data_IF_752668636837
#
_entry.id   IF_752668636837
#
_cell.length_a   1.000
_cell.length_b   1.000
_cell.length_c   1.000
_cell.angle_alpha   90.00
_cell.angle_beta   90.00
_cell.angle_gamma   90.00
#
_symmetry.space_group_name_H-M   'P 1'
#
loop_
_entity.id
_entity.type
_entity.pdbx_description
1 polymer ?
2 non-polymer ?
3 non-polymer ?
4 non-polymer ?
5 non-polymer ?
6 water ?
#
# COMPACT_ATOMS: atom_id res chain seq x y z
N UNK A 12 3.18 15.72 18.83
CA UNK A 12 2.40 16.99 18.96
C UNK A 12 1.23 16.93 18.00
N UNK A 13 0.05 17.39 18.42
CA UNK A 13 -1.13 17.54 17.53
C UNK A 13 -1.15 18.98 17.01
N UNK A 14 -1.19 19.14 15.70
CA UNK A 14 -1.21 20.47 15.07
C UNK A 14 -2.59 20.67 14.47
N UNK A 15 -2.96 21.93 14.26
CA UNK A 15 -4.15 22.28 13.48
C UNK A 15 -3.74 22.77 12.08
N UNK A 16 -2.53 23.29 11.96
CA UNK A 16 -1.97 23.87 10.72
C UNK A 16 -0.65 23.18 10.40
N UNK A 17 -0.40 22.92 9.12
CA UNK A 17 0.92 22.46 8.61
C UNK A 17 1.04 22.90 7.16
N UNK A 18 1.95 23.82 6.85
CA UNK A 18 2.06 24.41 5.50
C UNK A 18 0.72 24.99 5.09
N UNK A 19 0.12 24.49 4.00
CA UNK A 19 -1.19 24.98 3.49
C UNK A 19 -2.32 24.02 3.88
N UNK A 20 -2.06 23.06 4.77
CA UNK A 20 -3.10 22.14 5.29
C UNK A 20 -3.69 22.70 6.59
N UNK A 21 -5.01 22.60 6.75
CA UNK A 21 -5.77 23.00 7.98
C UNK A 21 -6.71 21.85 8.38
N UNK A 22 -6.68 21.44 9.64
CA UNK A 22 -7.65 20.43 10.14
C UNK A 22 -9.08 20.95 9.83
N UNK A 23 -9.93 20.04 9.34
CA UNK A 23 -11.34 20.17 8.90
C UNK A 23 -11.48 20.42 7.39
N UNK A 24 -10.38 20.62 6.67
CA UNK A 24 -10.39 20.77 5.19
C UNK A 24 -10.87 19.45 4.55
N UNK A 25 -11.58 19.55 3.44
CA UNK A 25 -11.93 18.42 2.55
C UNK A 25 -10.64 17.97 1.87
N UNK A 26 -10.44 16.66 1.71
CA UNK A 26 -9.18 16.10 1.20
C UNK A 26 -9.51 14.79 0.47
N UNK A 27 -8.61 14.30 -0.36
CA UNK A 27 -8.64 12.91 -0.88
C UNK A 27 -7.58 12.11 -0.12
N UNK A 28 -7.90 10.87 0.20
CA UNK A 28 -6.97 9.94 0.87
C UNK A 28 -6.84 8.68 0.06
N UNK A 29 -5.66 8.08 0.04
CA UNK A 29 -5.41 6.79 -0.61
C UNK A 29 -5.88 5.66 0.34
N UNK A 30 -6.62 4.70 -0.17
CA UNK A 30 -7.01 3.48 0.60
C UNK A 30 -6.14 2.31 0.15
N UNK A 31 -6.22 1.18 0.88
CA UNK A 31 -5.35 0.00 0.63
C UNK A 31 -5.64 -0.60 -0.76
N UNK A 32 -6.81 -0.34 -1.33
CA UNK A 32 -7.21 -0.76 -2.70
C UNK A 32 -6.40 -0.01 -3.78
N UNK A 33 -5.63 1.01 -3.38
CA UNK A 33 -4.87 1.98 -4.25
C UNK A 33 -5.79 2.99 -4.95
N UNK A 34 -7.10 2.95 -4.71
CA UNK A 34 -8.04 4.00 -5.19
C UNK A 34 -8.10 5.11 -4.14
N UNK A 35 -8.43 6.33 -4.56
CA UNK A 35 -8.49 7.49 -3.65
C UNK A 35 -9.94 7.88 -3.45
N UNK A 36 -10.25 8.41 -2.27
CA UNK A 36 -11.64 8.64 -1.79
C UNK A 36 -11.72 9.98 -1.04
N UNK A 37 -12.88 10.60 -1.12
CA UNK A 37 -13.22 11.85 -0.41
C UNK A 37 -13.21 11.63 1.11
N UNK A 38 -12.70 12.61 1.83
CA UNK A 38 -12.71 12.61 3.29
C UNK A 38 -12.46 13.99 3.84
N UNK A 39 -12.30 14.04 5.15
CA UNK A 39 -11.99 15.26 5.92
C UNK A 39 -10.66 15.05 6.64
N UNK A 40 -9.81 16.05 6.64
CA UNK A 40 -8.59 16.05 7.47
C UNK A 40 -9.03 16.35 8.92
N UNK A 41 -8.88 15.39 9.83
CA UNK A 41 -9.38 15.53 11.22
C UNK A 41 -8.25 15.67 12.21
N UNK A 42 -6.98 15.42 11.83
CA UNK A 42 -5.81 15.63 12.71
C UNK A 42 -4.51 15.68 11.91
N UNK A 43 -3.53 16.36 12.49
CA UNK A 43 -2.14 16.42 11.98
C UNK A 43 -1.24 16.07 13.15
N UNK A 44 -0.38 15.06 13.03
CA UNK A 44 0.40 14.54 14.20
C UNK A 44 1.86 14.46 13.81
N UNK A 45 2.70 15.38 14.32
CA UNK A 45 4.18 15.35 14.20
C UNK A 45 4.70 14.11 14.94
N UNK A 46 5.48 13.29 14.24
CA UNK A 46 6.23 12.10 14.78
C UNK A 46 7.70 12.24 14.33
N UNK A 47 8.54 12.78 15.21
CA UNK A 47 9.93 13.17 14.89
C UNK A 47 9.95 14.39 13.97
N UNK A 48 10.83 14.42 12.95
CA UNK A 48 10.80 15.48 11.93
C UNK A 48 9.69 15.25 10.89
N UNK A 49 8.92 14.16 11.04
CA UNK A 49 7.88 13.71 10.09
C UNK A 49 6.47 14.09 10.55
N UNK A 50 5.53 14.15 9.61
CA UNK A 50 4.11 14.51 9.89
C UNK A 50 3.23 13.35 9.41
N UNK A 51 2.16 13.06 10.12
CA UNK A 51 1.10 12.12 9.68
C UNK A 51 -0.25 12.86 9.67
N UNK A 52 -1.14 12.47 8.78
CA UNK A 52 -2.40 13.18 8.48
C UNK A 52 -3.55 12.20 8.68
N UNK A 53 -4.43 12.46 9.64
CA UNK A 53 -5.58 11.58 9.94
C UNK A 53 -6.77 11.99 9.06
N UNK A 54 -7.27 11.05 8.29
CA UNK A 54 -8.39 11.26 7.32
C UNK A 54 -9.60 10.44 7.77
N UNK A 55 -10.75 11.09 7.88
CA UNK A 55 -12.05 10.44 8.04
C UNK A 55 -12.73 10.43 6.67
N UNK A 56 -12.82 9.25 6.06
CA UNK A 56 -13.41 9.08 4.72
C UNK A 56 -14.93 9.28 4.83
N UNK A 57 -15.53 9.86 3.79
CA UNK A 57 -16.99 10.17 3.78
C UNK A 57 -17.78 8.87 3.89
N UNK A 58 -17.43 7.86 3.10
CA UNK A 58 -18.15 6.56 3.07
C UNK A 58 -17.68 5.76 4.30
N UNK A 59 -16.60 5.02 4.20
CA UNK A 59 -16.13 4.10 5.26
C UNK A 59 -14.67 4.44 5.61
N UNK A 60 -14.30 4.36 6.90
CA UNK A 60 -12.89 4.23 7.34
C UNK A 60 -12.27 5.52 7.89
N UNK A 61 -11.25 5.37 8.72
CA UNK A 61 -10.29 6.43 9.11
C UNK A 61 -8.87 5.87 8.95
N UNK A 62 -7.95 6.69 8.46
CA UNK A 62 -6.56 6.28 8.15
C UNK A 62 -5.62 7.35 8.69
N UNK A 63 -4.49 6.95 9.25
CA UNK A 63 -3.37 7.87 9.49
C UNK A 63 -2.39 7.70 8.34
N UNK A 64 -2.21 8.74 7.54
CA UNK A 64 -1.52 8.68 6.24
C UNK A 64 -0.31 9.62 6.20
N UNK A 65 0.70 9.25 5.41
CA UNK A 65 1.83 10.13 5.09
C UNK A 65 1.33 11.21 4.12
N UNK A 66 2.04 12.33 3.99
CA UNK A 66 1.62 13.47 3.16
C UNK A 66 1.54 13.17 1.66
N UNK A 67 2.23 12.14 1.18
CA UNK A 67 2.22 11.71 -0.24
C UNK A 67 1.00 10.81 -0.51
N UNK A 68 0.21 10.46 0.50
CA UNK A 68 -1.03 9.64 0.37
C UNK A 68 -2.30 10.45 0.65
N UNK A 69 -2.19 11.79 0.63
CA UNK A 69 -3.35 12.72 0.64
C UNK A 69 -3.20 13.67 -0.53
N UNK A 70 -4.32 14.16 -1.04
CA UNK A 70 -4.35 15.10 -2.18
C UNK A 70 -5.38 16.20 -1.86
N UNK A 71 -5.16 17.39 -2.37
CA UNK A 71 -6.10 18.50 -2.15
C UNK A 71 -7.39 18.21 -2.91
N UNK A 72 -8.51 18.64 -2.35
CA UNK A 72 -9.83 18.37 -2.94
C UNK A 72 -10.11 19.44 -4.01
N UNK A 73 -9.12 20.27 -4.35
CA UNK A 73 -9.27 21.32 -5.39
C UNK A 73 -8.27 21.03 -6.51
N UNK A 74 -8.49 21.74 -7.62
CA UNK A 74 -7.76 21.58 -8.90
C UNK A 74 -6.58 22.54 -8.91
N UNK A 75 -5.41 22.09 -9.41
CA UNK A 75 -4.22 22.92 -9.39
C UNK A 75 -4.24 23.83 -10.60
N UNK A 76 -3.81 25.12 -10.46
CA UNK A 76 -3.64 25.97 -11.63
C UNK A 76 -2.56 25.31 -12.52
N UNK A 77 -2.76 25.37 -13.84
CA UNK A 77 -1.85 24.79 -14.87
C UNK A 77 -0.40 25.27 -14.66
N UNK A 78 -0.20 26.50 -14.17
CA UNK A 78 1.13 27.16 -13.99
C UNK A 78 1.90 26.48 -12.84
N UNK A 79 1.21 25.68 -12.03
CA UNK A 79 1.82 24.98 -10.89
C UNK A 79 2.13 23.52 -11.28
N UNK A 80 1.72 23.08 -12.47
CA UNK A 80 1.89 21.65 -12.88
C UNK A 80 2.99 21.55 -13.95
N UNK A 81 3.93 20.65 -13.72
CA UNK A 81 5.09 20.37 -14.60
C UNK A 81 5.06 18.90 -14.99
N UNK A 82 5.81 18.55 -16.03
CA UNK A 82 6.16 17.14 -16.28
C UNK A 82 6.84 16.62 -15.01
N UNK A 83 6.36 15.52 -14.47
CA UNK A 83 6.87 14.95 -13.21
C UNK A 83 6.01 15.28 -11.99
N UNK A 84 5.06 16.22 -12.09
CA UNK A 84 4.16 16.59 -10.96
C UNK A 84 3.36 15.36 -10.51
N UNK A 85 3.25 15.18 -9.21
CA UNK A 85 2.53 14.02 -8.59
C UNK A 85 1.07 14.43 -8.36
N UNK A 86 0.15 13.70 -8.96
CA UNK A 86 -1.29 14.04 -8.96
C UNK A 86 -2.15 12.79 -8.67
N UNK A 87 -3.37 13.07 -8.26
CA UNK A 87 -4.50 12.10 -8.37
C UNK A 87 -5.35 12.59 -9.53
N UNK A 88 -5.77 11.69 -10.40
CA UNK A 88 -6.58 12.02 -11.57
C UNK A 88 -7.72 11.02 -11.70
N UNK A 89 -8.81 11.47 -12.34
CA UNK A 89 -9.93 10.60 -12.79
C UNK A 89 -9.49 9.80 -14.01
N UNK A 90 -9.48 8.50 -13.90
CA UNK A 90 -9.31 7.60 -15.04
C UNK A 90 -10.68 7.08 -15.41
N UNK A 91 -11.06 7.26 -16.67
CA UNK A 91 -12.38 6.84 -17.21
C UNK A 91 -12.15 5.81 -18.32
N UNK A 92 -12.75 4.62 -18.23
CA UNK A 92 -12.68 3.66 -19.36
C UNK A 92 -14.06 3.49 -20.00
N UNK A 93 -15.02 4.36 -19.69
CA UNK A 93 -16.34 4.28 -20.32
C UNK A 93 -17.26 3.17 -19.78
N UNK A 94 -16.84 2.41 -18.76
CA UNK A 94 -17.77 1.68 -17.86
C UNK A 94 -17.26 1.69 -16.40
N UNK A 95 -16.23 2.49 -16.08
CA UNK A 95 -15.80 2.65 -14.68
C UNK A 95 -14.95 3.93 -14.58
N UNK A 96 -15.04 4.61 -13.44
CA UNK A 96 -14.15 5.75 -13.11
C UNK A 96 -13.37 5.36 -11.85
N UNK A 97 -12.09 5.72 -11.80
CA UNK A 97 -11.25 5.61 -10.60
C UNK A 97 -10.66 7.00 -10.30
N UNK A 98 -10.47 7.34 -9.04
CA UNK A 98 -9.45 8.35 -8.65
C UNK A 98 -8.17 7.61 -8.32
N UNK A 99 -7.14 7.81 -9.10
CA UNK A 99 -5.91 6.98 -9.04
C UNK A 99 -4.70 7.89 -9.17
N UNK A 100 -3.61 7.52 -8.53
CA UNK A 100 -2.39 8.36 -8.51
C UNK A 100 -1.66 8.22 -9.85
N UNK A 101 -0.94 9.27 -10.21
CA UNK A 101 -0.02 9.22 -11.36
C UNK A 101 0.90 10.41 -11.40
N UNK A 102 1.47 10.61 -12.58
CA UNK A 102 2.53 11.59 -12.89
C UNK A 102 2.09 12.39 -14.14
N UNK A 103 2.27 13.69 -14.14
CA UNK A 103 1.97 14.53 -15.33
C UNK A 103 3.04 14.22 -16.39
N UNK A 104 2.64 13.73 -17.55
CA UNK A 104 3.57 13.35 -18.65
C UNK A 104 3.62 14.45 -19.72
N UNK A 105 2.55 15.23 -19.86
CA UNK A 105 2.44 16.39 -20.79
C UNK A 105 1.51 17.41 -20.16
N UNK A 106 1.79 18.70 -20.36
CA UNK A 106 0.91 19.81 -19.97
C UNK A 106 0.17 20.27 -21.23
N UNK A 107 -0.93 21.04 -21.11
CA UNK A 107 -1.73 21.41 -22.28
C UNK A 107 -0.93 22.15 -23.36
N UNK A 108 -1.06 21.72 -24.61
CA UNK A 108 -0.52 22.41 -25.80
C UNK A 108 -1.47 22.19 -26.99
N UNK A 109 -1.20 22.84 -28.11
CA UNK A 109 -2.09 22.72 -29.31
C UNK A 109 -2.04 21.27 -29.79
N UNK A 110 -0.89 20.57 -29.73
CA UNK A 110 -0.83 19.17 -30.28
C UNK A 110 -1.73 18.24 -29.46
N UNK A 111 -1.88 18.43 -28.14
CA UNK A 111 -2.68 17.47 -27.31
C UNK A 111 -4.07 18.04 -27.04
N UNK A 112 -4.47 19.12 -27.74
CA UNK A 112 -5.79 19.81 -27.63
C UNK A 112 -6.00 20.33 -26.20
N UNK A 113 -4.97 20.92 -25.60
CA UNK A 113 -5.03 21.60 -24.27
C UNK A 113 -5.51 20.62 -23.19
N UNK A 114 -4.90 19.44 -23.14
CA UNK A 114 -5.16 18.42 -22.08
C UNK A 114 -3.86 18.08 -21.37
N UNK A 115 -3.98 17.53 -20.16
CA UNK A 115 -2.85 16.90 -19.41
C UNK A 115 -2.82 15.41 -19.72
N UNK A 116 -1.63 14.89 -20.04
CA UNK A 116 -1.40 13.44 -20.17
C UNK A 116 -0.91 12.94 -18.82
N UNK A 117 -1.58 11.95 -18.29
CA UNK A 117 -1.24 11.34 -16.98
C UNK A 117 -0.76 9.92 -17.22
N UNK A 118 0.40 9.57 -16.69
CA UNK A 118 0.87 8.17 -16.50
C UNK A 118 0.52 7.73 -15.10
N UNK A 119 -0.40 6.79 -14.97
CA UNK A 119 -0.94 6.31 -13.68
C UNK A 119 0.02 5.26 -13.13
N UNK A 120 0.01 5.10 -11.83
CA UNK A 120 0.96 4.24 -11.09
C UNK A 120 0.91 2.80 -11.60
N UNK A 121 -0.17 2.36 -12.25
CA UNK A 121 -0.31 0.95 -12.70
C UNK A 121 0.14 0.79 -14.16
N UNK A 122 0.68 1.85 -14.76
CA UNK A 122 1.23 1.83 -16.14
C UNK A 122 0.22 2.19 -17.21
N UNK A 123 -1.03 2.48 -16.85
CA UNK A 123 -2.04 2.96 -17.81
C UNK A 123 -1.89 4.48 -17.98
N UNK A 124 -2.38 5.01 -19.11
CA UNK A 124 -2.26 6.44 -19.47
C UNK A 124 -3.62 7.00 -19.92
N UNK A 125 -3.86 8.28 -19.67
CA UNK A 125 -5.07 8.99 -20.11
C UNK A 125 -4.79 10.47 -20.27
N UNK A 126 -5.45 11.10 -21.24
CA UNK A 126 -5.60 12.58 -21.31
C UNK A 126 -6.73 12.97 -20.37
N UNK A 127 -6.53 14.01 -19.58
CA UNK A 127 -7.57 14.49 -18.65
C UNK A 127 -7.60 16.01 -18.74
N UNK A 128 -8.67 16.60 -18.23
CA UNK A 128 -8.80 18.06 -18.07
C UNK A 128 -8.26 18.45 -16.70
N UNK A 129 -8.05 19.74 -16.50
CA UNK A 129 -7.61 20.29 -15.20
C UNK A 129 -8.63 20.01 -14.11
N UNK A 130 -9.93 19.94 -14.44
CA UNK A 130 -11.01 19.69 -13.46
C UNK A 130 -11.04 18.21 -13.07
N UNK A 131 -10.15 17.39 -13.63
CA UNK A 131 -10.04 15.94 -13.30
C UNK A 131 -8.70 15.66 -12.59
N UNK A 132 -8.00 16.71 -12.14
CA UNK A 132 -6.63 16.62 -11.56
C UNK A 132 -6.66 17.18 -10.14
N UNK A 133 -6.01 16.48 -9.21
CA UNK A 133 -5.87 16.87 -7.79
C UNK A 133 -4.41 16.71 -7.40
N UNK A 134 -3.70 17.78 -7.00
CA UNK A 134 -2.30 17.67 -6.61
C UNK A 134 -2.17 16.89 -5.28
N UNK A 135 -1.19 15.98 -5.21
CA UNK A 135 -0.82 15.29 -3.93
C UNK A 135 -0.18 16.35 -3.03
N UNK A 136 -0.50 16.34 -1.73
CA UNK A 136 -0.16 17.44 -0.80
C UNK A 136 1.34 17.51 -0.53
N UNK A 137 2.00 16.39 -0.24
CA UNK A 137 3.43 16.35 0.13
C UNK A 137 4.13 15.27 -0.68
N UNK A 138 4.34 15.50 -1.98
CA UNK A 138 5.04 14.52 -2.79
C UNK A 138 6.52 14.39 -2.39
N UNK A 139 7.11 13.25 -2.73
CA UNK A 139 8.59 13.07 -2.62
C UNK A 139 9.29 14.02 -3.59
N UNK A 140 10.50 14.45 -3.24
CA UNK A 140 11.35 15.32 -4.11
C UNK A 140 11.54 14.64 -5.47
N UNK A 141 11.93 13.36 -5.47
CA UNK A 141 11.89 12.49 -6.67
C UNK A 141 10.48 11.85 -6.69
N UNK A 142 9.56 12.44 -7.43
CA UNK A 142 8.09 12.19 -7.32
C UNK A 142 7.73 10.72 -7.59
N UNK A 143 8.55 10.02 -8.39
CA UNK A 143 8.34 8.62 -8.82
C UNK A 143 8.73 7.63 -7.69
N UNK A 144 9.42 8.09 -6.64
CA UNK A 144 10.01 7.17 -5.62
C UNK A 144 8.94 6.47 -4.77
N UNK A 145 7.66 6.88 -4.83
CA UNK A 145 6.60 6.16 -4.06
C UNK A 145 5.73 5.31 -5.00
N UNK A 146 6.13 5.12 -6.24
CA UNK A 146 5.39 4.21 -7.16
C UNK A 146 5.73 2.76 -6.77
N UNK A 147 4.72 1.94 -6.51
CA UNK A 147 4.91 0.58 -5.94
C UNK A 147 5.67 -0.33 -6.94
N UNK A 148 5.28 -0.31 -8.20
CA UNK A 148 5.75 -1.30 -9.22
C UNK A 148 7.12 -0.83 -9.74
N UNK A 149 8.17 -1.63 -9.52
CA UNK A 149 9.59 -1.25 -9.84
C UNK A 149 9.69 -0.87 -11.32
N UNK A 150 9.04 -1.63 -12.19
CA UNK A 150 9.04 -1.39 -13.65
C UNK A 150 8.42 -0.02 -13.99
N UNK A 151 7.27 0.32 -13.40
CA UNK A 151 6.59 1.62 -13.66
C UNK A 151 7.47 2.73 -13.06
N UNK A 152 8.05 2.49 -11.89
CA UNK A 152 8.91 3.44 -11.12
C UNK A 152 10.14 3.79 -12.00
N UNK A 153 10.84 2.79 -12.54
CA UNK A 153 12.06 2.98 -13.36
C UNK A 153 11.67 3.70 -14.66
N UNK A 154 10.55 3.33 -15.26
CA UNK A 154 10.12 3.95 -16.53
C UNK A 154 9.84 5.43 -16.29
N UNK A 155 9.17 5.77 -15.18
CA UNK A 155 8.81 7.19 -14.92
C UNK A 155 10.10 7.99 -14.66
N UNK A 156 11.02 7.48 -13.85
CA UNK A 156 12.31 8.17 -13.57
C UNK A 156 12.98 8.51 -14.91
N UNK A 157 13.05 7.55 -15.84
CA UNK A 157 13.69 7.75 -17.18
C UNK A 157 12.91 8.77 -17.99
N UNK A 158 11.59 8.62 -18.13
CA UNK A 158 10.77 9.53 -18.94
C UNK A 158 10.89 10.98 -18.42
N UNK A 159 10.68 11.17 -17.14
CA UNK A 159 10.65 12.53 -16.51
C UNK A 159 12.05 13.17 -16.63
N UNK A 160 13.12 12.45 -16.33
CA UNK A 160 14.48 13.06 -16.23
C UNK A 160 15.02 13.32 -17.64
N UNK A 161 14.52 12.63 -18.67
CA UNK A 161 15.06 12.72 -20.06
C UNK A 161 14.18 13.65 -20.89
N UNK A 162 12.99 13.97 -20.40
CA UNK A 162 12.03 14.85 -21.10
C UNK A 162 12.74 16.18 -21.44
N UNK A 163 12.48 16.82 -22.61
CA UNK A 163 11.50 16.36 -23.59
C UNK A 163 12.03 15.40 -24.67
N UNK A 164 13.06 14.62 -24.37
CA UNK A 164 13.56 13.57 -25.30
C UNK A 164 12.67 12.32 -25.14
N UNK A 165 11.81 12.06 -26.13
CA UNK A 165 10.67 11.10 -26.04
C UNK A 165 10.55 10.25 -27.32
N UNK A 166 11.27 9.11 -27.41
CA UNK A 166 11.05 8.20 -28.54
C UNK A 166 9.60 7.68 -28.51
N UNK A 167 8.87 7.87 -29.62
CA UNK A 167 7.54 7.26 -29.87
C UNK A 167 7.57 6.58 -31.24
N UNK A 168 6.73 5.57 -31.44
CA UNK A 168 6.53 4.93 -32.76
C UNK A 168 5.31 5.59 -33.42
N UNK A 169 5.40 5.84 -34.73
CA UNK A 169 4.29 6.39 -35.57
C UNK A 169 3.39 5.27 -36.06
N UNK A 170 2.08 5.34 -35.79
CA UNK A 170 1.11 4.27 -36.07
C UNK A 170 -0.10 4.90 -36.75
N UNK A 171 -0.80 4.12 -37.59
CA UNK A 171 -1.98 4.56 -38.38
C UNK A 171 -3.13 3.61 -38.08
N UNK A 172 -4.37 4.12 -38.05
CA UNK A 172 -5.61 3.33 -37.88
C UNK A 172 -5.62 2.18 -38.90
N UNK A 173 -5.98 0.96 -38.47
CA UNK A 173 -5.99 -0.25 -39.32
C UNK A 173 -4.73 -1.08 -39.18
N UNK A 174 -3.59 -0.46 -38.87
CA UNK A 174 -2.28 -1.14 -38.77
C UNK A 174 -2.39 -2.30 -37.78
N UNK A 175 -1.90 -3.47 -38.18
CA UNK A 175 -1.95 -4.72 -37.39
C UNK A 175 -0.58 -4.93 -36.75
N UNK A 176 -0.55 -5.04 -35.41
CA UNK A 176 0.70 -5.11 -34.60
C UNK A 176 0.50 -6.11 -33.47
N UNK A 177 1.60 -6.48 -32.84
CA UNK A 177 1.64 -7.27 -31.59
C UNK A 177 1.64 -6.28 -30.41
N UNK A 178 0.73 -6.48 -29.46
CA UNK A 178 0.69 -5.72 -28.17
C UNK A 178 0.86 -6.69 -27.01
N UNK A 179 1.66 -6.30 -26.01
CA UNK A 179 1.93 -7.10 -24.80
C UNK A 179 0.70 -7.09 -23.88
N UNK A 180 0.47 -8.22 -23.23
CA UNK A 180 -0.42 -8.43 -22.08
C UNK A 180 0.12 -9.60 -21.26
N UNK A 181 0.37 -9.38 -19.97
CA UNK A 181 0.83 -10.45 -19.04
C UNK A 181 2.04 -11.18 -19.63
N UNK A 182 3.02 -10.42 -20.14
CA UNK A 182 4.35 -10.93 -20.51
C UNK A 182 4.39 -11.65 -21.86
N UNK A 183 3.29 -11.74 -22.63
CA UNK A 183 3.32 -12.31 -24.01
C UNK A 183 2.74 -11.32 -25.01
N UNK A 184 2.92 -11.63 -26.31
CA UNK A 184 2.50 -10.80 -27.46
C UNK A 184 1.14 -11.29 -27.95
N UNK A 185 0.26 -10.36 -28.29
CA UNK A 185 -1.11 -10.65 -28.74
C UNK A 185 -1.34 -9.91 -30.06
N UNK A 186 -2.08 -10.53 -30.98
CA UNK A 186 -2.48 -9.89 -32.25
C UNK A 186 -3.46 -8.77 -31.92
N UNK A 187 -3.28 -7.60 -32.51
CA UNK A 187 -4.07 -6.41 -32.16
C UNK A 187 -4.09 -5.47 -33.36
N UNK A 188 -5.05 -4.56 -33.39
CA UNK A 188 -5.19 -3.57 -34.47
C UNK A 188 -5.23 -2.18 -33.82
N UNK A 189 -4.49 -1.23 -34.41
CA UNK A 189 -4.56 0.22 -34.10
C UNK A 189 -5.93 0.73 -34.56
N UNK A 190 -6.79 1.12 -33.63
CA UNK A 190 -8.14 1.66 -33.93
C UNK A 190 -8.06 3.17 -34.17
N UNK A 191 -7.33 3.90 -33.31
CA UNK A 191 -7.43 5.38 -33.21
C UNK A 191 -6.12 5.94 -32.65
N UNK A 192 -5.70 7.11 -33.13
CA UNK A 192 -4.56 7.89 -32.58
C UNK A 192 -5.13 9.20 -32.03
N UNK A 193 -4.67 9.60 -30.84
CA UNK A 193 -5.07 10.83 -30.11
C UNK A 193 -3.82 11.33 -29.40
N UNK A 194 -3.05 12.20 -30.07
CA UNK A 194 -1.79 12.74 -29.56
C UNK A 194 -0.79 11.64 -29.30
N UNK A 195 -0.28 11.54 -28.07
CA UNK A 195 0.79 10.58 -27.71
C UNK A 195 0.21 9.21 -27.33
N UNK A 196 -1.11 9.02 -27.46
CA UNK A 196 -1.82 7.75 -27.14
C UNK A 196 -2.32 7.07 -28.42
N UNK A 197 -2.40 5.74 -28.39
CA UNK A 197 -3.04 4.90 -29.43
C UNK A 197 -4.05 3.96 -28.77
N UNK A 198 -5.26 3.86 -29.32
CA UNK A 198 -6.26 2.86 -28.87
C UNK A 198 -6.00 1.56 -29.63
N UNK A 199 -5.67 0.50 -28.89
CA UNK A 199 -5.38 -0.87 -29.40
C UNK A 199 -6.59 -1.77 -29.16
N UNK A 200 -7.04 -2.47 -30.19
CA UNK A 200 -8.03 -3.56 -30.09
C UNK A 200 -7.29 -4.88 -30.04
N UNK A 201 -7.51 -5.66 -28.98
CA UNK A 201 -6.98 -7.03 -28.87
C UNK A 201 -7.95 -7.97 -29.61
N UNK A 202 -7.49 -8.57 -30.70
CA UNK A 202 -8.35 -9.37 -31.62
C UNK A 202 -8.86 -10.61 -30.89
N UNK A 203 -8.14 -11.12 -29.89
CA UNK A 203 -8.50 -12.35 -29.15
C UNK A 203 -9.84 -12.16 -28.40
N UNK A 204 -10.01 -11.07 -27.65
CA UNK A 204 -11.20 -10.88 -26.76
C UNK A 204 -11.96 -9.60 -27.13
N UNK A 205 -11.58 -8.96 -28.23
CA UNK A 205 -12.14 -7.66 -28.74
C UNK A 205 -12.21 -6.63 -27.58
N UNK A 206 -11.19 -6.59 -26.72
CA UNK A 206 -11.01 -5.54 -25.67
C UNK A 206 -10.10 -4.44 -26.24
N UNK A 207 -10.40 -3.17 -25.96
CA UNK A 207 -9.61 -1.99 -26.39
C UNK A 207 -8.90 -1.40 -25.18
N UNK A 208 -7.64 -1.01 -25.36
CA UNK A 208 -6.87 -0.23 -24.34
C UNK A 208 -6.23 0.97 -25.02
N UNK A 209 -6.20 2.12 -24.33
CA UNK A 209 -5.35 3.27 -24.70
C UNK A 209 -3.94 3.07 -24.13
N UNK A 210 -2.93 3.17 -24.99
CA UNK A 210 -1.50 2.93 -24.65
C UNK A 210 -0.66 4.09 -25.19
N UNK A 211 0.32 4.51 -24.41
CA UNK A 211 1.28 5.57 -24.78
C UNK A 211 2.11 5.06 -25.97
N UNK A 212 2.34 5.92 -26.98
CA UNK A 212 3.02 5.50 -28.24
C UNK A 212 4.50 5.28 -27.98
N UNK A 213 5.02 5.73 -26.83
CA UNK A 213 6.40 5.44 -26.40
C UNK A 213 6.47 4.22 -25.52
N UNK A 214 5.37 3.50 -25.32
CA UNK A 214 5.36 2.30 -24.43
C UNK A 214 5.95 1.10 -25.19
N UNK A 215 6.74 0.28 -24.52
CA UNK A 215 7.26 -1.00 -25.07
C UNK A 215 6.22 -2.13 -24.90
N UNK A 216 5.00 -1.82 -24.46
CA UNK A 216 3.84 -2.73 -24.67
C UNK A 216 3.54 -2.82 -26.16
N UNK A 217 3.88 -1.79 -26.96
CA UNK A 217 3.72 -1.80 -28.43
C UNK A 217 4.95 -2.47 -29.05
N UNK A 218 4.78 -3.60 -29.74
CA UNK A 218 5.94 -4.38 -30.30
C UNK A 218 6.82 -3.46 -31.15
N UNK A 219 6.27 -2.60 -32.04
CA UNK A 219 7.11 -1.68 -32.81
C UNK A 219 8.03 -0.83 -31.93
N UNK A 220 7.59 -0.43 -30.72
CA UNK A 220 8.42 0.35 -29.76
C UNK A 220 9.43 -0.57 -29.08
N UNK A 221 9.03 -1.78 -28.70
CA UNK A 221 9.87 -2.74 -27.93
C UNK A 221 11.13 -3.12 -28.72
N UNK A 222 11.05 -3.07 -30.06
CA UNK A 222 12.14 -3.49 -30.98
C UNK A 222 12.90 -2.27 -31.52
N UNK A 223 12.34 -1.05 -31.41
CA UNK A 223 12.92 0.21 -31.96
C UNK A 223 14.06 0.70 -31.06
N UNK B 12 25.15 12.69 7.82
CA UNK B 12 26.34 11.84 8.02
C UNK B 12 26.02 10.45 7.50
N UNK B 13 27.00 9.79 6.88
CA UNK B 13 26.92 8.36 6.47
C UNK B 13 27.60 7.53 7.55
N UNK B 14 26.86 6.61 8.18
CA UNK B 14 27.36 5.80 9.30
C UNK B 14 27.48 4.35 8.83
N UNK B 15 28.28 3.58 9.55
CA UNK B 15 28.43 2.12 9.33
C UNK B 15 27.78 1.34 10.47
N UNK B 16 27.67 1.94 11.65
CA UNK B 16 27.15 1.33 12.90
C UNK B 16 26.06 2.24 13.45
N UNK B 17 25.01 1.66 14.01
CA UNK B 17 23.97 2.45 14.72
C UNK B 17 23.26 1.51 15.68
N UNK B 18 23.42 1.71 16.98
CA UNK B 18 22.98 0.69 17.95
C UNK B 18 23.57 -0.67 17.59
N UNK B 19 22.72 -1.67 17.40
CA UNK B 19 23.12 -3.07 17.08
C UNK B 19 23.10 -3.34 15.56
N UNK B 20 22.86 -2.34 14.72
CA UNK B 20 22.84 -2.53 13.25
C UNK B 20 24.22 -2.21 12.67
N UNK B 21 24.62 -2.98 11.67
CA UNK B 21 25.90 -2.82 10.94
C UNK B 21 25.60 -2.91 9.46
N UNK B 22 26.08 -1.93 8.70
CA UNK B 22 26.03 -1.96 7.22
C UNK B 22 26.60 -3.30 6.75
N UNK B 23 25.93 -3.87 5.75
CA UNK B 23 26.17 -5.15 5.06
C UNK B 23 25.43 -6.32 5.77
N UNK B 24 24.78 -6.09 6.91
CA UNK B 24 23.91 -7.11 7.57
C UNK B 24 22.77 -7.49 6.61
N UNK B 25 22.34 -8.75 6.70
CA UNK B 25 21.07 -9.24 6.11
C UNK B 25 19.94 -8.75 7.01
N UNK B 26 18.83 -8.34 6.42
CA UNK B 26 17.76 -7.62 7.13
C UNK B 26 16.46 -7.96 6.39
N UNK B 27 15.33 -7.69 7.01
CA UNK B 27 14.02 -7.61 6.31
C UNK B 27 13.66 -6.13 6.15
N UNK B 28 13.11 -5.78 4.99
CA UNK B 28 12.68 -4.41 4.69
C UNK B 28 11.23 -4.40 4.24
N UNK B 29 10.48 -3.38 4.65
CA UNK B 29 9.07 -3.19 4.23
C UNK B 29 9.05 -2.56 2.83
N UNK B 30 8.45 -3.23 1.87
CA UNK B 30 8.27 -2.68 0.50
C UNK B 30 7.03 -1.79 0.45
N UNK B 31 6.87 -1.05 -0.65
CA UNK B 31 5.75 -0.07 -0.81
C UNK B 31 4.41 -0.84 -0.82
N UNK B 32 4.43 -2.14 -1.11
CA UNK B 32 3.23 -3.03 -1.07
C UNK B 32 2.74 -3.29 0.36
N UNK B 33 3.58 -3.04 1.37
CA UNK B 33 3.41 -3.37 2.81
C UNK B 33 3.82 -4.82 3.13
N UNK B 34 4.23 -5.61 2.12
CA UNK B 34 4.83 -6.94 2.37
C UNK B 34 6.32 -6.72 2.64
N UNK B 35 6.92 -7.60 3.46
CA UNK B 35 8.34 -7.50 3.84
C UNK B 35 9.17 -8.55 3.09
N UNK B 36 10.42 -8.24 2.85
CA UNK B 36 11.29 -8.97 1.89
C UNK B 36 12.73 -8.92 2.39
N UNK B 37 13.49 -9.97 2.14
CA UNK B 37 14.92 -10.07 2.47
C UNK B 37 15.72 -9.00 1.70
N UNK B 38 16.72 -8.44 2.36
CA UNK B 38 17.67 -7.53 1.69
C UNK B 38 18.91 -7.36 2.51
N UNK B 39 19.72 -6.40 2.09
CA UNK B 39 21.01 -6.05 2.72
C UNK B 39 20.95 -4.59 3.15
N UNK B 40 21.37 -4.32 4.38
CA UNK B 40 21.53 -2.92 4.83
C UNK B 40 22.79 -2.38 4.15
N UNK B 41 22.64 -1.39 3.28
CA UNK B 41 23.75 -0.84 2.44
C UNK B 41 24.12 0.57 2.90
N UNK B 42 23.33 1.25 3.73
CA UNK B 42 23.70 2.57 4.27
C UNK B 42 22.84 2.95 5.49
N UNK B 43 23.44 3.75 6.33
CA UNK B 43 22.74 4.42 7.46
C UNK B 43 23.03 5.92 7.29
N UNK B 44 21.98 6.73 7.21
CA UNK B 44 22.05 8.20 7.01
C UNK B 44 21.43 8.87 8.23
N UNK B 45 22.09 9.92 8.74
CA UNK B 45 21.51 10.82 9.76
C UNK B 45 21.11 12.10 9.04
N UNK B 46 19.86 12.51 9.23
CA UNK B 46 19.29 13.83 8.79
C UNK B 46 18.83 14.53 10.07
N UNK B 47 19.74 15.25 10.72
CA UNK B 47 19.54 15.84 12.05
C UNK B 47 19.46 14.77 13.13
N UNK B 48 18.44 14.81 14.02
CA UNK B 48 18.33 13.85 15.12
C UNK B 48 17.83 12.48 14.62
N UNK B 49 17.47 12.40 13.33
CA UNK B 49 16.81 11.25 12.71
C UNK B 49 17.79 10.32 12.01
N UNK B 50 17.36 9.09 11.77
CA UNK B 50 18.15 8.07 11.06
C UNK B 50 17.28 7.41 9.99
N UNK B 51 17.85 7.16 8.83
CA UNK B 51 17.25 6.34 7.76
C UNK B 51 18.22 5.21 7.42
N UNK B 52 17.68 4.12 6.91
CA UNK B 52 18.37 2.85 6.62
C UNK B 52 18.11 2.49 5.17
N UNK B 53 19.15 2.44 4.36
CA UNK B 53 19.03 2.13 2.92
C UNK B 53 19.13 0.63 2.73
N UNK B 54 18.10 0.04 2.13
CA UNK B 54 18.03 -1.44 1.95
C UNK B 54 18.02 -1.72 0.46
N UNK B 55 18.88 -2.64 0.05
CA UNK B 55 18.87 -3.22 -1.31
C UNK B 55 18.20 -4.60 -1.21
N UNK B 56 17.01 -4.74 -1.79
CA UNK B 56 16.24 -6.01 -1.81
C UNK B 56 16.90 -6.98 -2.81
N UNK B 57 16.84 -8.27 -2.46
CA UNK B 57 17.48 -9.41 -3.17
C UNK B 57 16.83 -9.60 -4.54
N UNK B 58 15.52 -9.31 -4.66
CA UNK B 58 14.80 -9.23 -5.97
C UNK B 58 14.80 -7.77 -6.46
N UNK B 59 13.87 -6.96 -5.92
CA UNK B 59 13.44 -5.69 -6.55
C UNK B 59 13.82 -4.47 -5.67
N UNK B 60 14.93 -3.82 -6.03
CA UNK B 60 15.11 -2.36 -5.91
C UNK B 60 15.67 -1.90 -4.57
N UNK B 61 15.46 -0.61 -4.28
CA UNK B 61 16.07 0.11 -3.12
C UNK B 61 15.03 0.98 -2.45
N UNK B 62 15.07 1.02 -1.12
CA UNK B 62 14.20 1.86 -0.29
C UNK B 62 15.09 2.54 0.74
N UNK B 63 14.78 3.79 1.05
CA UNK B 63 15.34 4.50 2.20
C UNK B 63 14.26 4.51 3.27
N UNK B 64 14.46 3.76 4.34
CA UNK B 64 13.39 3.33 5.27
C UNK B 64 13.69 3.87 6.67
N UNK B 65 12.64 4.18 7.43
CA UNK B 65 12.72 4.51 8.87
C UNK B 65 13.00 3.20 9.63
N UNK B 66 13.53 3.32 10.85
CA UNK B 66 13.91 2.17 11.68
C UNK B 66 12.76 1.23 12.00
N UNK B 67 11.50 1.70 11.96
CA UNK B 67 10.31 0.84 12.25
C UNK B 67 9.88 0.09 10.98
N UNK B 68 10.57 0.27 9.84
CA UNK B 68 10.27 -0.39 8.54
C UNK B 68 11.41 -1.34 8.15
N UNK B 69 12.25 -1.72 9.13
CA UNK B 69 13.26 -2.80 8.99
C UNK B 69 13.14 -3.76 10.18
N UNK B 70 13.52 -5.00 9.95
CA UNK B 70 13.43 -6.07 10.98
C UNK B 70 14.68 -6.94 10.91
N UNK B 71 15.14 -7.47 12.04
CA UNK B 71 16.33 -8.36 12.01
C UNK B 71 15.94 -9.68 11.33
N UNK B 72 16.92 -10.31 10.67
CA UNK B 72 16.80 -11.63 10.00
C UNK B 72 17.25 -12.72 10.99
N UNK B 73 16.74 -12.66 12.21
CA UNK B 73 16.83 -13.75 13.20
C UNK B 73 15.55 -13.74 14.04
N UNK B 74 15.29 -14.83 14.76
CA UNK B 74 14.09 -15.02 15.60
C UNK B 74 14.40 -14.51 17.00
N UNK B 75 13.46 -13.81 17.67
CA UNK B 75 13.74 -13.26 18.98
C UNK B 75 13.73 -14.39 20.00
N UNK B 76 14.50 -14.27 21.10
CA UNK B 76 14.35 -15.17 22.23
C UNK B 76 12.97 -14.93 22.86
N UNK B 77 12.31 -16.00 23.32
CA UNK B 77 10.94 -16.00 23.91
C UNK B 77 10.84 -14.91 24.98
N UNK B 78 11.92 -14.70 25.73
CA UNK B 78 11.98 -13.86 26.97
C UNK B 78 12.18 -12.39 26.59
N UNK B 79 12.26 -12.06 25.31
CA UNK B 79 12.36 -10.66 24.82
C UNK B 79 11.05 -10.26 24.15
N UNK B 80 10.09 -11.17 24.05
CA UNK B 80 8.79 -10.90 23.39
C UNK B 80 7.71 -10.72 24.46
N UNK B 81 7.05 -9.59 24.42
CA UNK B 81 5.94 -9.20 25.31
C UNK B 81 4.67 -9.06 24.49
N UNK B 82 3.53 -9.10 25.15
CA UNK B 82 2.27 -8.56 24.57
C UNK B 82 2.53 -7.09 24.19
N UNK B 83 2.31 -6.74 22.94
CA UNK B 83 2.62 -5.39 22.45
C UNK B 83 3.89 -5.29 21.63
N UNK B 84 4.75 -6.31 21.62
CA UNK B 84 6.01 -6.33 20.84
C UNK B 84 5.68 -6.19 19.35
N UNK B 85 6.49 -5.40 18.65
CA UNK B 85 6.30 -5.08 17.22
C UNK B 85 7.17 -6.06 16.42
N UNK B 86 6.56 -6.85 15.59
CA UNK B 86 7.23 -7.96 14.87
C UNK B 86 6.81 -7.98 13.41
N UNK B 87 7.63 -8.66 12.63
CA UNK B 87 7.25 -9.22 11.31
C UNK B 87 7.03 -10.72 11.54
N UNK B 88 5.93 -11.26 11.03
CA UNK B 88 5.62 -12.68 11.18
C UNK B 88 5.19 -13.24 9.81
N UNK B 89 5.40 -14.52 9.65
CA UNK B 89 4.87 -15.29 8.50
C UNK B 89 3.36 -15.49 8.69
N UNK B 90 2.56 -14.94 7.80
CA UNK B 90 1.11 -15.21 7.66
C UNK B 90 0.95 -16.24 6.54
N UNK B 91 0.37 -17.39 6.88
CA UNK B 91 0.10 -18.51 5.93
C UNK B 91 -1.42 -18.71 5.88
N UNK B 92 -2.03 -18.65 4.70
CA UNK B 92 -3.47 -18.99 4.53
C UNK B 92 -3.60 -20.30 3.74
N UNK B 93 -2.55 -21.10 3.63
CA UNK B 93 -2.68 -22.41 2.98
C UNK B 93 -2.52 -22.39 1.47
N UNK B 94 -2.67 -21.23 0.80
CA UNK B 94 -2.25 -21.06 -0.63
C UNK B 94 -1.37 -19.82 -0.81
N UNK B 95 -0.84 -19.22 0.28
CA UNK B 95 0.11 -18.10 0.17
C UNK B 95 0.79 -17.84 1.52
N UNK B 96 2.05 -17.42 1.52
CA UNK B 96 2.76 -16.90 2.71
C UNK B 96 3.11 -15.42 2.47
N UNK B 97 2.96 -14.60 3.49
CA UNK B 97 3.41 -13.18 3.48
C UNK B 97 4.32 -12.98 4.70
N UNK B 98 5.38 -12.22 4.57
CA UNK B 98 6.01 -11.58 5.76
C UNK B 98 5.30 -10.25 5.97
N UNK B 99 4.62 -10.08 7.09
CA UNK B 99 3.74 -8.91 7.31
C UNK B 99 3.87 -8.43 8.73
N UNK B 100 3.73 -7.12 8.94
CA UNK B 100 3.96 -6.52 10.26
C UNK B 100 2.77 -6.81 11.19
N UNK B 101 3.04 -6.94 12.48
CA UNK B 101 1.98 -6.96 13.48
C UNK B 101 2.49 -6.74 14.88
N UNK B 102 1.67 -7.15 15.82
CA UNK B 102 1.83 -6.97 17.28
C UNK B 102 1.63 -8.32 17.98
N UNK B 103 2.47 -8.66 18.93
CA UNK B 103 2.28 -9.87 19.78
C UNK B 103 1.05 -9.66 20.68
N UNK B 104 0.04 -10.52 20.52
CA UNK B 104 -1.23 -10.49 21.28
C UNK B 104 -1.17 -11.50 22.44
N UNK B 105 -0.46 -12.61 22.27
CA UNK B 105 -0.32 -13.67 23.31
C UNK B 105 1.07 -14.28 23.16
N UNK B 106 1.68 -14.68 24.27
CA UNK B 106 2.95 -15.46 24.30
C UNK B 106 2.57 -16.92 24.58
N UNK B 107 3.48 -17.88 24.32
CA UNK B 107 3.15 -19.31 24.47
C UNK B 107 2.58 -19.70 25.84
N UNK B 108 1.48 -20.45 25.85
CA UNK B 108 0.89 -21.05 27.08
C UNK B 108 0.21 -22.38 26.70
N UNK B 109 -0.29 -23.13 27.67
CA UNK B 109 -0.92 -24.46 27.43
C UNK B 109 -2.17 -24.25 26.57
N UNK B 110 -2.91 -23.18 26.85
CA UNK B 110 -4.23 -22.87 26.21
C UNK B 110 -4.04 -22.61 24.70
N UNK B 111 -2.91 -22.03 24.28
CA UNK B 111 -2.69 -21.69 22.85
C UNK B 111 -1.72 -22.69 22.22
N UNK B 112 -1.35 -23.74 22.96
CA UNK B 112 -0.46 -24.85 22.49
C UNK B 112 0.93 -24.27 22.21
N UNK B 113 1.42 -23.42 23.11
CA UNK B 113 2.77 -22.81 23.09
C UNK B 113 3.06 -22.12 21.75
N UNK B 114 2.13 -21.26 21.30
CA UNK B 114 2.30 -20.44 20.09
C UNK B 114 2.19 -18.95 20.46
N UNK B 115 2.71 -18.06 19.62
CA UNK B 115 2.46 -16.59 19.68
C UNK B 115 1.21 -16.26 18.85
N UNK B 116 0.25 -15.55 19.45
CA UNK B 116 -0.87 -14.93 18.69
C UNK B 116 -0.38 -13.59 18.15
N UNK B 117 -0.52 -13.37 16.84
CA UNK B 117 -0.12 -12.11 16.18
C UNK B 117 -1.37 -11.43 15.62
N UNK B 118 -1.53 -10.16 15.95
CA UNK B 118 -2.48 -9.25 15.28
C UNK B 118 -1.72 -8.45 14.24
N UNK B 119 -2.05 -8.67 12.98
CA UNK B 119 -1.35 -8.02 11.84
C UNK B 119 -1.98 -6.65 11.59
N UNK B 120 -1.24 -5.79 10.89
CA UNK B 120 -1.59 -4.36 10.74
C UNK B 120 -2.89 -4.22 9.95
N UNK B 121 -3.28 -5.26 9.19
CA UNK B 121 -4.52 -5.23 8.35
C UNK B 121 -5.73 -5.81 9.10
N UNK B 122 -5.63 -6.15 10.38
CA UNK B 122 -6.79 -6.62 11.16
C UNK B 122 -6.86 -8.13 11.21
N UNK B 123 -6.02 -8.83 10.43
CA UNK B 123 -6.00 -10.32 10.42
C UNK B 123 -5.14 -10.84 11.59
N UNK B 124 -5.40 -12.07 12.01
CA UNK B 124 -4.76 -12.71 13.18
C UNK B 124 -4.30 -14.12 12.82
N UNK B 125 -3.19 -14.56 13.39
CA UNK B 125 -2.67 -15.94 13.23
C UNK B 125 -1.88 -16.37 14.47
N UNK B 126 -1.88 -17.67 14.79
CA UNK B 126 -0.88 -18.31 15.69
C UNK B 126 0.38 -18.68 14.89
N UNK B 127 1.55 -18.35 15.39
CA UNK B 127 2.85 -18.62 14.71
C UNK B 127 3.79 -19.17 15.76
N UNK B 128 4.89 -19.81 15.33
CA UNK B 128 5.96 -20.28 16.25
C UNK B 128 7.03 -19.19 16.34
N UNK B 129 7.96 -19.36 17.28
CA UNK B 129 9.11 -18.46 17.49
C UNK B 129 9.91 -18.36 16.22
N UNK B 130 9.96 -19.43 15.43
CA UNK B 130 10.82 -19.49 14.22
C UNK B 130 10.15 -18.73 13.06
N UNK B 131 8.94 -18.20 13.25
CA UNK B 131 8.24 -17.47 12.16
C UNK B 131 8.10 -15.98 12.52
N UNK B 132 8.89 -15.51 13.48
CA UNK B 132 8.85 -14.14 14.04
C UNK B 132 10.20 -13.45 13.82
N UNK B 133 10.17 -12.14 13.54
CA UNK B 133 11.37 -11.29 13.33
C UNK B 133 11.13 -9.98 14.06
N UNK B 134 11.99 -9.55 14.99
CA UNK B 134 11.74 -8.30 15.71
C UNK B 134 12.01 -7.10 14.77
N UNK B 135 11.11 -6.11 14.82
CA UNK B 135 11.32 -4.81 14.14
C UNK B 135 12.45 -4.06 14.87
N UNK B 136 13.34 -3.44 14.11
CA UNK B 136 14.66 -2.92 14.63
C UNK B 136 14.43 -1.75 15.59
N UNK B 137 13.62 -0.77 15.19
CA UNK B 137 13.43 0.49 15.97
C UNK B 137 11.94 0.79 16.04
N UNK B 138 11.18 0.00 16.81
CA UNK B 138 9.75 0.24 16.93
C UNK B 138 9.44 1.52 17.70
N UNK B 139 8.27 2.09 17.47
CA UNK B 139 7.81 3.28 18.25
C UNK B 139 7.57 2.85 19.69
N UNK B 140 7.67 3.79 20.63
CA UNK B 140 7.49 3.48 22.08
C UNK B 140 6.07 2.93 22.30
N UNK B 141 5.08 3.59 21.76
CA UNK B 141 3.71 3.04 21.64
C UNK B 141 3.69 2.27 20.31
N UNK B 142 3.85 0.97 20.37
CA UNK B 142 4.20 0.13 19.19
C UNK B 142 3.11 0.24 18.11
N UNK B 143 1.86 0.52 18.51
CA UNK B 143 0.69 0.57 17.61
C UNK B 143 0.67 1.89 16.80
N UNK B 144 1.51 2.87 17.12
CA UNK B 144 1.35 4.24 16.55
C UNK B 144 1.74 4.32 15.08
N UNK B 145 2.37 3.30 14.49
CA UNK B 145 2.64 3.31 13.04
C UNK B 145 1.62 2.47 12.25
N UNK B 146 0.50 2.06 12.86
CA UNK B 146 -0.59 1.33 12.16
C UNK B 146 -1.50 2.36 11.44
N UNK B 147 -1.61 2.21 10.12
CA UNK B 147 -2.33 3.17 9.23
C UNK B 147 -3.85 3.10 9.49
N UNK B 148 -4.44 1.91 9.56
CA UNK B 148 -5.91 1.76 9.71
C UNK B 148 -6.30 2.12 11.17
N UNK B 149 -7.08 3.18 11.39
CA UNK B 149 -7.39 3.67 12.76
C UNK B 149 -8.17 2.61 13.54
N UNK B 150 -9.10 1.91 12.90
CA UNK B 150 -9.91 0.87 13.59
C UNK B 150 -8.98 -0.19 14.18
N UNK B 151 -8.01 -0.67 13.40
CA UNK B 151 -7.01 -1.68 13.87
C UNK B 151 -6.15 -1.05 14.97
N UNK B 152 -5.56 0.12 14.73
CA UNK B 152 -4.69 0.79 15.72
C UNK B 152 -5.42 0.86 17.05
N UNK B 153 -6.64 1.39 17.07
CA UNK B 153 -7.38 1.67 18.32
C UNK B 153 -7.66 0.35 19.04
N UNK B 154 -8.06 -0.67 18.29
CA UNK B 154 -8.28 -2.03 18.81
C UNK B 154 -7.01 -2.51 19.52
N UNK B 155 -5.86 -2.35 18.86
CA UNK B 155 -4.56 -2.87 19.36
C UNK B 155 -4.18 -2.08 20.62
N UNK B 156 -4.27 -0.75 20.56
CA UNK B 156 -3.99 0.10 21.75
C UNK B 156 -4.83 -0.37 22.95
N UNK B 157 -6.15 -0.52 22.75
CA UNK B 157 -7.07 -0.91 23.84
C UNK B 157 -6.70 -2.33 24.31
N UNK B 158 -6.47 -3.26 23.37
CA UNK B 158 -6.12 -4.66 23.70
C UNK B 158 -4.82 -4.71 24.55
N UNK B 159 -3.76 -4.07 24.07
CA UNK B 159 -2.41 -4.18 24.68
C UNK B 159 -2.43 -3.50 26.05
N UNK B 160 -3.02 -2.32 26.15
CA UNK B 160 -2.94 -1.51 27.41
C UNK B 160 -3.85 -2.10 28.48
N UNK B 161 -4.87 -2.90 28.15
CA UNK B 161 -5.85 -3.47 29.13
C UNK B 161 -5.51 -4.93 29.43
N UNK B 162 -4.56 -5.52 28.69
CA UNK B 162 -4.15 -6.92 28.88
C UNK B 162 -3.74 -7.10 30.35
N UNK B 163 -4.08 -8.21 31.02
CA UNK B 163 -4.72 -9.38 30.40
C UNK B 163 -6.26 -9.43 30.45
N UNK B 164 -6.93 -8.27 30.51
CA UNK B 164 -8.42 -8.11 30.47
C UNK B 164 -8.90 -8.12 29.02
N UNK B 165 -9.53 -9.24 28.60
CA UNK B 165 -9.77 -9.63 27.18
C UNK B 165 -11.16 -10.21 26.95
N UNK B 166 -12.19 -9.39 26.65
CA UNK B 166 -13.51 -9.94 26.32
C UNK B 166 -13.45 -10.75 25.01
N UNK B 167 -14.05 -11.94 25.03
CA UNK B 167 -14.18 -12.84 23.83
C UNK B 167 -15.58 -13.45 23.88
N UNK B 168 -16.03 -14.01 22.76
CA UNK B 168 -17.33 -14.74 22.68
C UNK B 168 -17.05 -16.22 22.48
N UNK B 169 -17.79 -17.08 23.18
CA UNK B 169 -17.68 -18.56 23.09
C UNK B 169 -18.50 -19.04 21.89
N UNK B 170 -17.88 -19.82 21.01
CA UNK B 170 -18.49 -20.36 19.77
C UNK B 170 -18.12 -21.85 19.66
N UNK B 171 -18.86 -22.62 18.85
CA UNK B 171 -18.65 -24.07 18.62
C UNK B 171 -18.95 -24.38 17.16
N UNK B 172 -18.33 -25.42 16.58
CA UNK B 172 -18.54 -25.85 15.17
C UNK B 172 -20.05 -25.92 14.88
N UNK B 173 -20.50 -25.39 13.74
CA UNK B 173 -21.89 -25.52 13.26
C UNK B 173 -22.73 -24.27 13.48
N UNK B 174 -22.48 -23.50 14.55
CA UNK B 174 -23.24 -22.25 14.88
C UNK B 174 -23.29 -21.34 13.65
N UNK B 175 -24.44 -20.73 13.38
CA UNK B 175 -24.65 -19.79 12.26
C UNK B 175 -24.63 -18.37 12.81
N UNK B 176 -23.74 -17.51 12.28
CA UNK B 176 -23.58 -16.10 12.72
C UNK B 176 -23.42 -15.20 11.50
N UNK B 177 -23.68 -13.92 11.67
CA UNK B 177 -23.27 -12.86 10.73
C UNK B 177 -21.80 -12.53 11.03
N UNK B 178 -20.98 -12.42 10.00
CA UNK B 178 -19.58 -11.97 10.10
C UNK B 178 -19.46 -10.78 9.17
N UNK B 179 -18.84 -9.69 9.65
CA UNK B 179 -18.58 -8.48 8.87
C UNK B 179 -17.54 -8.78 7.78
N UNK B 180 -17.73 -8.17 6.62
CA UNK B 180 -16.75 -8.07 5.52
C UNK B 180 -17.05 -6.81 4.73
N UNK B 181 -16.06 -5.92 4.58
CA UNK B 181 -16.17 -4.65 3.81
C UNK B 181 -17.45 -3.90 4.24
N UNK B 182 -17.74 -3.89 5.54
CA UNK B 182 -18.67 -2.92 6.15
C UNK B 182 -20.12 -3.40 6.18
N UNK B 183 -20.40 -4.63 5.74
CA UNK B 183 -21.76 -5.23 5.79
C UNK B 183 -21.69 -6.61 6.45
N UNK B 184 -22.83 -7.11 6.92
CA UNK B 184 -22.98 -8.43 7.57
C UNK B 184 -23.23 -9.50 6.50
N UNK B 185 -22.55 -10.64 6.62
CA UNK B 185 -22.62 -11.77 5.66
C UNK B 185 -23.02 -13.00 6.44
N UNK B 186 -23.91 -13.82 5.88
CA UNK B 186 -24.28 -15.13 6.46
C UNK B 186 -23.01 -15.98 6.48
N UNK B 187 -22.74 -16.63 7.62
CA UNK B 187 -21.52 -17.45 7.81
C UNK B 187 -21.77 -18.52 8.87
N UNK B 188 -20.83 -19.45 8.96
CA UNK B 188 -20.86 -20.62 9.88
C UNK B 188 -19.47 -20.80 10.52
N UNK B 189 -19.48 -21.16 11.79
CA UNK B 189 -18.29 -21.50 12.62
C UNK B 189 -17.78 -22.89 12.22
N UNK B 190 -16.62 -22.97 11.55
CA UNK B 190 -16.07 -24.24 11.03
C UNK B 190 -15.20 -24.93 12.07
N UNK B 191 -14.66 -24.19 13.05
CA UNK B 191 -13.55 -24.70 13.91
C UNK B 191 -13.13 -23.60 14.90
N UNK B 192 -12.64 -24.02 16.06
CA UNK B 192 -12.14 -23.14 17.18
C UNK B 192 -10.74 -23.61 17.55
N UNK B 193 -9.78 -22.69 17.59
CA UNK B 193 -8.36 -22.96 17.91
C UNK B 193 -7.88 -21.85 18.85
N UNK B 194 -7.84 -22.14 20.16
CA UNK B 194 -7.56 -21.13 21.21
C UNK B 194 -8.44 -19.90 21.04
N UNK B 195 -7.82 -18.74 20.80
CA UNK B 195 -8.52 -17.43 20.73
C UNK B 195 -8.99 -17.11 19.31
N UNK B 196 -8.78 -18.01 18.34
CA UNK B 196 -9.24 -17.83 16.94
C UNK B 196 -10.42 -18.76 16.64
N UNK B 197 -11.24 -18.35 15.67
CA UNK B 197 -12.37 -19.15 15.12
C UNK B 197 -12.26 -19.11 13.59
N UNK B 198 -12.39 -20.27 12.93
CA UNK B 198 -12.43 -20.36 11.46
C UNK B 198 -13.88 -20.16 11.02
N UNK B 199 -14.14 -19.13 10.22
CA UNK B 199 -15.50 -18.74 9.78
C UNK B 199 -15.65 -19.07 8.29
N UNK B 200 -16.69 -19.82 7.91
CA UNK B 200 -17.04 -20.06 6.50
C UNK B 200 -18.11 -19.07 6.09
N UNK B 201 -17.83 -18.24 5.07
CA UNK B 201 -18.80 -17.33 4.42
C UNK B 201 -19.57 -18.08 3.31
N UNK B 202 -20.90 -17.97 3.30
CA UNK B 202 -21.78 -18.86 2.50
C UNK B 202 -21.94 -18.34 1.07
N UNK B 203 -21.83 -17.03 0.83
CA UNK B 203 -21.98 -16.41 -0.51
C UNK B 203 -20.88 -16.94 -1.46
N UNK B 204 -19.67 -17.21 -0.96
CA UNK B 204 -18.51 -17.50 -1.85
C UNK B 204 -17.70 -18.69 -1.35
N UNK B 205 -18.14 -19.35 -0.28
CA UNK B 205 -17.49 -20.50 0.41
C UNK B 205 -15.98 -20.22 0.64
N UNK B 206 -15.64 -19.02 1.10
CA UNK B 206 -14.28 -18.64 1.62
C UNK B 206 -14.25 -18.77 3.14
N UNK B 207 -13.13 -19.23 3.72
CA UNK B 207 -12.89 -19.36 5.19
C UNK B 207 -11.89 -18.29 5.62
N UNK B 208 -12.07 -17.73 6.82
CA UNK B 208 -11.13 -16.75 7.44
C UNK B 208 -10.99 -17.11 8.92
N UNK B 209 -9.76 -17.12 9.42
CA UNK B 209 -9.45 -17.22 10.85
C UNK B 209 -9.64 -15.82 11.47
N UNK B 210 -10.44 -15.72 12.53
CA UNK B 210 -10.82 -14.42 13.15
C UNK B 210 -10.62 -14.55 14.66
N UNK B 211 -10.10 -13.50 15.29
CA UNK B 211 -9.96 -13.40 16.76
C UNK B 211 -11.36 -13.41 17.38
N UNK B 212 -11.55 -14.18 18.45
CA UNK B 212 -12.88 -14.37 19.11
C UNK B 212 -13.28 -13.11 19.89
N UNK B 213 -12.39 -12.13 20.03
CA UNK B 213 -12.69 -10.79 20.60
C UNK B 213 -12.90 -9.74 19.52
N UNK B 214 -12.91 -10.11 18.24
CA UNK B 214 -13.11 -9.17 17.10
C UNK B 214 -14.58 -8.77 17.00
N UNK B 215 -14.88 -7.49 16.70
CA UNK B 215 -16.25 -7.04 16.40
C UNK B 215 -16.62 -7.34 14.93
N UNK B 216 -15.76 -8.03 14.18
CA UNK B 216 -16.18 -8.67 12.91
C UNK B 216 -17.19 -9.78 13.21
N UNK B 217 -17.11 -10.42 14.38
CA UNK B 217 -18.09 -11.45 14.80
C UNK B 217 -19.31 -10.72 15.36
N UNK B 218 -20.47 -10.82 14.71
CA UNK B 218 -21.70 -10.07 15.09
C UNK B 218 -22.01 -10.26 16.58
N UNK B 219 -21.86 -11.48 17.17
CA UNK B 219 -22.06 -11.67 18.60
C UNK B 219 -21.18 -10.79 19.49
N UNK B 220 -19.93 -10.51 19.07
CA UNK B 220 -19.01 -9.58 19.78
C UNK B 220 -19.48 -8.14 19.54
N UNK B 221 -19.82 -7.81 18.30
CA UNK B 221 -20.32 -6.46 17.93
C UNK B 221 -21.50 -6.12 18.88
N UNK B 222 -22.36 -7.10 19.19
CA UNK B 222 -23.58 -6.94 20.02
C UNK B 222 -23.26 -6.63 21.48
N UNK B 223 -22.24 -7.29 22.07
CA UNK B 223 -21.95 -7.29 23.54
C UNK B 223 -21.70 -5.87 24.05
#
# INVERSE_FOLDING_TARGET
MHHHHHHSSGRENLYFQGDLIVSMRILGKKRTKTWHKGTLIAIQTVGPGKKYKVKFDNKGKSLLSGNHIAYDYHPPADKLYVGSRVVAKYKDGNQVWLYAGIVAETPNVKNKLRFLIFFDDGYASYVTQSELYPICRPLKKTWEDIEDISCRDFIEEYVTAYPNRPMVLLKSGQLIKTEWEGTWWKSRVEEVDGSLVRILFLDDKRCEWIYRGSTRLEPMFSMKT
MHHHHHHSSGRENLYFQGDLIVSMRILGKKRTKTWHKGTLIAIQTVGPGKKYKVKFDNKGKSLLSGNHIAYDYHPPADKLYVGSRVVAKYKDGNQVWLYAGIVAETPNVKNKLRFLIFFDDGYASYVTQSELYPICRPLKKTWEDIEDISCRDFIEEYVTAYPNRPMVLLKSGQLIKTEWEGTWWKSRVEEVDGSLVRILFLDDKRCEWIYRGSTRLEPMFSMKT
#
